data_IF_641227963216
#
_entry.id   IF_641227963216
#
_cell.length_a   1.000
_cell.length_b   1.000
_cell.length_c   1.000
_cell.angle_alpha   90.00
_cell.angle_beta   90.00
_cell.angle_gamma   90.00
#
_symmetry.space_group_name_H-M   'P 1'
#
loop_
_entity.id
_entity.type
_entity.pdbx_description
1 polymer ?
#
# COMPACT_ATOMS: atom_id res chain seq x y z
N UNK A 1 39.89 -15.78 4.24
CA UNK A 1 38.78 -16.35 4.40
C UNK A 1 37.85 -16.30 5.64
N UNK A 2 36.43 -16.47 5.78
CA UNK A 2 35.46 -16.47 6.54
C UNK A 2 34.43 -15.43 6.22
N UNK A 3 33.71 -15.58 4.85
CA UNK A 3 32.83 -15.11 4.51
C UNK A 3 31.59 -15.99 5.06
N UNK A 4 30.76 -15.50 6.21
CA UNK A 4 29.78 -15.92 6.40
C UNK A 4 28.07 -15.34 5.92
N UNK A 5 27.73 -16.32 5.09
CA UNK A 5 26.10 -16.46 4.58
C UNK A 5 25.40 -15.54 5.79
N UNK A 6 25.58 -14.38 6.15
CA UNK A 6 24.17 -13.88 7.34
C UNK A 6 23.19 -13.13 6.22
N UNK A 7 21.81 -13.71 6.40
CA UNK A 7 20.64 -12.74 6.32
C UNK A 7 21.35 -11.11 6.62
N UNK A 8 21.27 -10.29 5.09
CA UNK A 8 20.83 -8.88 5.15
C UNK A 8 19.43 -8.41 5.53
N UNK A 9 19.35 -7.72 6.62
CA UNK A 9 17.94 -6.97 6.78
C UNK A 9 18.06 -5.99 5.94
N UNK A 10 17.67 -5.65 4.47
CA UNK A 10 17.38 -4.56 3.97
C UNK A 10 16.55 -3.95 4.49
N UNK A 11 16.62 -2.94 5.18
CA UNK A 11 15.66 -1.77 5.74
C UNK A 11 15.34 -0.90 5.04
N UNK A 12 14.22 -0.30 4.65
CA UNK A 12 13.01 0.08 4.04
C UNK A 12 13.26 1.45 3.99
N UNK A 13 13.53 2.49 3.93
CA UNK A 13 12.95 3.83 4.44
C UNK A 13 12.71 4.63 3.30
N UNK A 14 11.75 6.02 3.86
CA UNK A 14 11.16 7.11 2.87
C UNK A 14 12.31 7.42 1.87
N UNK A 15 13.58 7.81 2.10
CA UNK A 15 14.21 8.15 1.23
C UNK A 15 14.77 7.53 -0.02
N UNK A 16 13.75 6.37 -0.12
CA UNK A 16 13.84 5.10 -1.12
C UNK A 16 13.35 5.07 -1.88
N UNK A 17 12.00 5.76 -1.58
CA UNK A 17 10.34 5.92 -2.06
C UNK A 17 10.87 6.56 -3.91
N UNK A 18 10.22 5.86 -4.71
CA UNK A 18 10.89 6.47 -5.81
C UNK A 18 9.34 7.58 -6.43
N UNK A 19 9.85 8.41 -5.24
CA UNK A 19 8.91 9.81 -5.43
C UNK A 19 8.57 10.12 -6.74
N UNK A 20 8.83 10.34 -8.03
CA UNK A 20 9.34 10.76 -9.00
C UNK A 20 8.28 10.41 -9.92
N UNK A 21 7.77 8.85 -9.20
CA UNK A 21 7.00 8.29 -10.03
C UNK A 21 5.66 8.13 -9.62
N UNK A 22 5.51 8.77 -7.92
CA UNK A 22 4.25 8.82 -7.41
C UNK A 22 3.43 10.00 -7.61
N UNK A 23 1.95 9.98 -7.06
CA UNK A 23 1.12 11.49 -7.05
C UNK A 23 0.45 10.97 -5.78
N UNK A 24 0.95 9.79 -4.86
CA UNK A 24 0.02 9.52 -3.71
C UNK A 24 1.06 8.16 -2.95
N UNK A 25 1.47 8.62 -1.60
CA UNK A 25 2.01 7.95 -0.31
C UNK A 25 0.82 7.53 0.63
N UNK A 26 0.64 6.17 0.78
CA UNK A 26 -0.41 5.99 1.80
C UNK A 26 0.62 5.01 3.28
N UNK A 27 0.27 5.99 4.22
CA UNK A 27 1.68 5.99 5.13
C UNK A 27 0.38 4.59 6.08
N UNK A 28 0.99 3.93 5.97
CA UNK A 28 0.12 2.70 6.77
C UNK A 28 0.63 2.25 8.23
N UNK A 29 0.34 1.84 9.56
CA UNK A 29 -1.54 1.92 9.13
C UNK A 29 -1.81 2.81 10.89
N UNK A 30 -2.24 3.54 10.82
CA UNK A 30 -2.68 4.69 11.92
C UNK A 30 -4.08 2.99 12.47
N UNK A 31 -4.37 3.06 13.51
CA UNK A 31 -5.57 1.99 14.07
C UNK A 31 -6.06 2.95 14.86
N UNK A 32 -7.66 2.66 15.13
CA UNK A 32 -8.74 3.26 15.84
C UNK A 32 -9.36 2.06 17.30
N UNK A 33 -9.37 2.87 17.90
CA UNK A 33 -10.18 2.63 19.50
C UNK A 33 -11.24 2.00 19.16
N UNK A 34 -11.44 0.48 19.60
CA UNK A 34 -12.92 0.37 19.51
C UNK A 34 -14.06 0.56 20.69
N UNK A 35 -13.39 1.29 22.05
CA UNK A 35 -14.59 1.77 22.31
C UNK A 35 -14.97 3.24 22.29
N UNK A 36 -14.23 3.76 21.45
CA UNK A 36 -14.14 5.36 20.56
C UNK A 36 -14.51 5.83 19.66
N UNK A 37 -13.64 5.41 18.95
CA UNK A 37 -13.18 5.51 17.57
C UNK A 37 -12.24 6.27 17.50
N UNK A 38 -11.66 6.78 18.37
CA UNK A 38 -10.48 7.72 18.47
C UNK A 38 -8.97 6.89 17.48
N UNK A 39 -8.62 7.45 16.18
CA UNK A 39 -7.75 7.14 15.32
C UNK A 39 -6.33 7.85 16.28
N UNK A 40 -5.07 6.88 16.10
CA UNK A 40 -4.08 6.73 16.65
C UNK A 40 -3.18 6.29 15.70
N UNK A 41 -1.72 7.17 16.10
CA UNK A 41 -0.62 6.02 14.75
C UNK A 41 -0.47 5.22 15.86
N UNK A 42 0.80 4.23 15.41
CA UNK A 42 0.77 2.47 16.00
C UNK A 42 2.33 2.42 16.59
N UNK A 43 2.98 2.86 15.84
CA UNK A 43 4.58 2.97 16.10
C UNK A 43 5.22 4.45 16.55
N UNK A 44 5.13 4.96 17.63
CA UNK A 44 5.52 6.21 17.82
C UNK A 44 7.85 6.67 17.83
N UNK A 45 7.98 5.39 17.55
CA UNK A 45 9.13 4.98 17.51
C UNK A 45 9.64 5.24 15.69
N UNK A 46 8.84 4.57 14.95
CA UNK A 46 8.74 4.50 13.34
C UNK A 46 8.41 6.27 12.91
N UNK A 47 6.97 6.31 13.75
CA UNK A 47 6.20 7.60 13.36
C UNK A 47 6.69 9.04 13.40
N UNK A 48 7.21 9.42 14.79
CA UNK A 48 7.74 10.19 14.96
C UNK A 48 9.24 10.53 16.00
N UNK A 49 9.77 9.39 16.36
CA UNK A 49 10.86 9.78 17.15
C UNK A 49 12.23 9.34 16.30
N UNK A 50 12.51 8.85 15.58
CA UNK A 50 13.36 7.60 14.72
C UNK A 50 14.41 9.18 14.34
N UNK A 51 15.38 9.41 14.90
CA UNK A 51 16.39 10.11 14.15
C UNK A 51 16.96 9.93 12.52
N UNK A 52 17.06 10.88 11.71
CA UNK A 52 17.56 10.14 10.57
C UNK A 52 18.79 11.15 10.47
N UNK A 53 19.52 10.91 9.50
CA UNK A 53 20.79 11.96 8.98
C UNK A 53 20.64 13.15 9.16
N UNK A 54 20.91 14.24 9.74
CA UNK A 54 20.80 15.32 10.00
C UNK A 54 19.67 15.88 10.60
N UNK A 55 19.11 14.99 11.51
CA UNK A 55 18.10 15.63 12.61
C UNK A 55 18.75 15.70 13.70
N UNK A 56 18.42 16.35 14.29
CA UNK A 56 19.12 17.23 15.46
C UNK A 56 18.65 16.28 17.08
N UNK A 57 19.34 16.04 17.86
CA UNK A 57 19.26 15.34 19.09
C UNK A 57 18.91 16.48 20.39
N UNK A 58 18.87 18.24 19.93
CA UNK A 58 18.91 19.20 20.77
C UNK A 58 17.95 20.60 20.66
N UNK A 59 17.14 19.66 19.26
CA UNK A 59 16.07 20.87 18.89
C UNK A 59 14.96 21.62 20.35
N UNK A 60 15.18 22.36 20.34
CA UNK A 60 14.40 23.09 21.86
C UNK A 60 12.72 22.88 21.38
N UNK A 61 11.69 23.02 22.23
CA UNK A 61 9.91 22.62 21.51
C UNK A 61 9.65 21.40 21.15
N UNK A 62 8.66 21.14 20.71
CA UNK A 62 7.80 20.51 20.27
C UNK A 62 8.37 20.01 19.12
N UNK A 63 9.28 18.76 18.66
CA UNK A 63 9.50 18.68 16.55
C UNK A 63 9.13 17.38 16.54
N UNK A 64 8.85 17.45 15.96
CA UNK A 64 8.80 16.52 14.65
C UNK A 64 9.99 15.37 14.50
N UNK A 65 10.23 14.03 14.45
CA UNK A 65 11.03 13.48 13.77
C UNK A 65 10.28 12.10 12.81
N UNK A 66 11.63 11.17 12.77
CA UNK A 66 10.48 9.76 12.52
C UNK A 66 10.15 10.13 10.93
N UNK A 67 9.65 9.01 9.81
CA UNK A 67 9.15 8.59 8.85
C UNK A 67 7.98 10.28 8.68
N UNK A 68 7.46 10.56 9.45
CA UNK A 68 6.79 11.91 9.37
C UNK A 68 7.28 13.29 9.06
N UNK A 69 8.18 13.20 9.49
CA UNK A 69 9.35 14.45 9.18
C UNK A 69 9.66 14.25 7.42
N UNK A 70 10.54 13.01 7.43
CA UNK A 70 11.49 12.61 6.07
C UNK A 70 10.46 12.71 4.89
N UNK A 71 8.79 12.10 5.22
CA UNK A 71 8.15 12.39 4.10
C UNK A 71 7.37 13.79 3.62
N UNK A 72 7.21 14.37 4.85
CA UNK A 72 7.10 16.01 4.72
C UNK A 72 8.33 16.75 3.96
N UNK A 73 9.19 16.38 4.22
CA UNK A 73 10.63 16.94 3.56
C UNK A 73 10.53 16.41 2.42
N UNK A 74 9.89 15.22 1.61
CA UNK A 74 10.11 14.63 0.36
C UNK A 74 8.84 15.33 -0.36
N UNK A 75 7.69 15.78 0.12
CA UNK A 75 6.22 16.46 -0.63
C UNK A 75 7.20 17.59 -0.59
N UNK A 76 7.82 18.67 0.55
CA UNK A 76 8.42 19.53 -0.38
C UNK A 76 9.22 19.66 -1.13
N UNK A 77 10.17 18.78 -1.48
CA UNK A 77 10.88 18.23 -2.65
C UNK A 77 9.85 18.10 -4.30
N UNK A 78 8.60 17.04 -3.79
CA UNK A 78 8.00 17.03 -5.00
C UNK A 78 6.25 17.20 -4.69
N UNK A 79 6.32 18.38 -5.68
CA UNK A 79 4.93 19.22 -5.16
C UNK A 79 3.61 18.23 -5.26
N UNK A 80 3.96 17.94 -6.32
CA UNK A 80 3.28 16.47 -6.82
C UNK A 80 2.59 15.48 -5.94
N UNK A 81 3.29 15.39 -5.12
CA UNK A 81 3.38 14.06 -4.26
C UNK A 81 2.64 14.69 -3.40
N UNK A 82 1.38 13.68 -2.93
CA UNK A 82 0.79 13.61 -1.74
C UNK A 82 0.66 12.87 -0.83
N UNK A 83 0.67 12.91 0.71
CA UNK A 83 0.80 11.87 1.86
C UNK A 83 -0.26 11.47 3.09
N UNK A 84 -1.25 10.32 2.25
CA UNK A 84 -2.62 9.97 2.75
C UNK A 84 -1.99 9.48 4.19
N UNK A 85 -2.47 9.74 5.44
CA UNK A 85 -2.39 8.69 6.64
C UNK A 85 -3.36 7.44 6.07
N UNK A 86 -3.13 6.29 5.89
CA UNK A 86 -4.05 4.82 5.86
C UNK A 86 -4.49 4.45 7.06
N UNK A 87 -5.76 4.61 7.44
CA UNK A 87 -6.37 3.73 8.46
C UNK A 87 -6.73 2.44 8.60
N UNK A 88 -6.41 1.48 9.73
CA UNK A 88 -6.38 -0.09 9.66
C UNK A 88 -5.98 -0.60 9.23
N UNK A 89 -6.23 -1.36 7.85
CA UNK A 89 -5.83 -2.75 7.63
C UNK A 89 -6.07 -4.35 8.12
N UNK A 90 -5.67 -5.01 7.26
CA UNK A 90 -6.10 -6.62 7.91
C UNK A 90 -6.47 -6.61 9.38
N UNK A 91 -4.62 -6.35 10.01
CA UNK A 91 -4.60 -6.39 11.47
C UNK A 91 -5.60 -5.78 12.11
N UNK A 92 -6.24 -4.22 12.10
CA UNK A 92 -6.65 -3.55 12.64
C UNK A 92 -8.40 -3.43 12.48
N UNK A 93 -8.96 -3.81 11.30
CA UNK A 93 -10.40 -3.92 10.85
C UNK A 93 -11.37 -4.20 11.99
N UNK A 94 -10.93 -5.43 12.76
CA UNK A 94 -12.05 -5.55 13.43
C UNK A 94 -12.19 -4.27 14.62
N UNK A 95 -11.70 -3.12 14.26
CA UNK A 95 -11.69 -2.38 15.45
C UNK A 95 -12.58 -1.01 14.62
N UNK A 96 -12.95 -1.50 13.80
CA UNK A 96 -14.18 -0.56 12.82
C UNK A 96 -15.18 -0.55 13.47
N UNK A 97 -16.17 -1.84 13.21
CA UNK A 97 -17.21 -2.12 13.65
C UNK A 97 -17.97 -1.50 14.68
N UNK A 98 -17.32 -1.53 15.97
CA UNK A 98 -18.10 -1.20 17.26
C UNK A 98 -18.24 0.56 16.92
N UNK A 99 -16.91 1.64 16.97
CA UNK A 99 -17.30 3.16 16.79
C UNK A 99 -18.22 3.33 15.41
N UNK A 100 -17.75 2.90 14.02
CA UNK A 100 -18.86 2.94 13.46
C UNK A 100 -19.97 3.07 13.25
N UNK A 101 -21.13 2.26 14.48
CA UNK A 101 -22.12 1.85 14.23
C UNK A 101 -22.53 2.92 15.42
N UNK A 102 -21.84 4.09 16.06
CA UNK A 102 -22.71 5.15 17.00
C UNK A 102 -22.31 6.73 16.32
N UNK A 103 -22.86 7.42 16.21
CA UNK A 103 -22.52 8.75 15.99
C UNK A 103 -21.61 9.02 16.68
N UNK A 104 -21.52 8.99 17.79
CA UNK A 104 -20.48 9.54 18.97
C UNK A 104 -18.89 8.91 18.54
N UNK A 105 -18.68 7.95 18.14
CA UNK A 105 -17.82 7.00 17.86
C UNK A 105 -17.23 7.58 16.09
N UNK A 106 -18.41 7.61 15.59
CA UNK A 106 -17.97 8.10 14.23
C UNK A 106 -17.40 9.75 14.35
N UNK A 107 -18.06 10.80 14.68
CA UNK A 107 -17.40 11.66 14.83
C UNK A 107 -16.12 11.76 15.78
N UNK A 108 -15.77 10.93 16.89
CA UNK A 108 -14.47 11.26 17.40
C UNK A 108 -13.50 10.79 16.44
N UNK A 109 -13.78 9.60 15.51
CA UNK A 109 -13.26 9.30 14.31
C UNK A 109 -12.55 10.26 13.49
N UNK A 110 -13.79 11.05 12.95
CA UNK A 110 -13.51 11.95 12.02
C UNK A 110 -12.40 13.09 13.25
N UNK A 111 -13.20 13.51 14.10
CA UNK A 111 -12.26 14.90 14.82
C UNK A 111 -10.43 13.74 14.87
N UNK A 112 -10.45 12.73 15.55
CA UNK A 112 -9.06 12.84 15.81
C UNK A 112 -8.29 12.25 14.47
N UNK A 113 -8.81 11.51 13.36
CA UNK A 113 -8.21 11.10 12.07
C UNK A 113 -7.87 12.89 11.61
N UNK A 114 -8.95 14.08 12.01
CA UNK A 114 -8.27 15.39 11.08
C UNK A 114 -7.10 15.78 12.09
N UNK A 115 -7.27 16.01 13.35
CA UNK A 115 -6.00 15.73 14.16
C UNK A 115 -4.80 15.82 14.07
N UNK A 116 -4.36 14.57 13.55
CA UNK A 116 -3.10 13.48 13.00
C UNK A 116 -2.98 13.77 11.63
N UNK A 117 -3.91 14.82 10.79
CA UNK A 117 -3.80 15.14 9.34
C UNK A 117 -2.98 16.63 9.32
N UNK A 118 -3.50 17.70 10.69
CA UNK A 118 -2.93 18.59 10.94
C UNK A 118 -1.57 18.41 11.50
N UNK A 119 -1.30 17.73 12.61
CA UNK A 119 -0.42 17.66 13.19
C UNK A 119 1.05 16.82 12.53
N UNK A 120 0.67 16.10 11.97
CA UNK A 120 1.97 15.15 10.52
C UNK A 120 1.52 15.66 10.16
N UNK A 121 1.31 16.49 9.18
CA UNK A 121 1.65 17.06 8.43
C UNK A 121 0.75 16.44 6.57
N UNK A 122 0.01 15.76 7.00
CA UNK A 122 -0.96 14.56 5.82
C UNK A 122 -1.57 15.44 4.63
N UNK A 123 -2.25 15.17 3.49
CA UNK A 123 -2.97 15.65 2.63
C UNK A 123 -4.41 14.85 2.59
N UNK A 124 -4.28 14.08 3.27
CA UNK A 124 -5.75 13.33 3.53
C UNK A 124 -5.79 12.30 4.10
N UNK A 125 -6.61 10.77 3.87
CA UNK A 125 -6.77 9.98 4.79
C UNK A 125 -6.78 8.64 4.04
N UNK A 126 -7.03 7.26 4.07
CA UNK A 126 -7.09 6.48 3.17
C UNK A 126 -8.05 5.56 4.20
N UNK A 127 -9.06 4.87 4.25
CA UNK A 127 -9.80 3.80 5.45
C UNK A 127 -9.16 2.23 4.74
N UNK A 128 -9.02 1.95 5.36
CA UNK A 128 -8.69 0.30 4.68
C UNK A 128 -9.59 -0.80 5.85
N UNK A 129 -10.70 -1.08 5.60
CA UNK A 129 -11.37 -1.82 6.45
C UNK A 129 -11.79 -3.30 5.93
N UNK A 130 -11.12 -4.29 6.31
CA UNK A 130 -11.15 -5.76 5.54
C UNK A 130 -11.56 -6.65 6.48
N UNK A 131 -12.79 -7.29 6.28
CA UNK A 131 -13.99 -6.33 5.57
C UNK A 131 -14.90 -6.37 6.30
N UNK A 132 -16.33 -5.69 5.78
CA UNK A 132 -17.86 -5.75 6.81
C UNK A 132 -18.16 -7.75 6.63
N UNK A 133 -18.12 -7.56 7.94
CA UNK A 133 -19.11 -9.19 7.76
C UNK A 133 -20.36 -9.54 7.52
N UNK A 134 -21.24 -8.60 7.67
CA UNK A 134 -22.44 -8.38 7.38
C UNK A 134 -23.21 -7.66 6.69
N UNK A 135 -24.54 -7.74 6.05
CA UNK A 135 -25.28 -6.89 5.59
C UNK A 135 -25.19 -5.25 6.53
N UNK A 136 -25.23 -5.51 7.58
CA UNK A 136 -25.11 -4.48 8.75
C UNK A 136 -24.35 -3.66 8.77
N UNK A 137 -22.98 -4.09 8.79
CA UNK A 137 -21.35 -4.01 8.73
C UNK A 137 -21.64 -3.54 7.28
N UNK A 138 -22.12 -4.26 6.23
CA UNK A 138 -21.67 -3.46 4.89
C UNK A 138 -23.04 -1.82 4.29
N UNK A 139 -24.06 -2.21 5.20
CA UNK A 139 -25.20 -0.44 5.08
C UNK A 139 -23.93 0.25 5.80
N UNK A 140 -23.14 -0.26 6.98
CA UNK A 140 -22.09 0.69 7.25
C UNK A 140 -20.79 0.67 6.69
N UNK A 141 -20.37 -0.22 5.29
CA UNK A 141 -19.32 0.20 4.62
C UNK A 141 -19.45 -0.22 3.29
N UNK A 142 -20.06 -1.59 2.95
CA UNK A 142 -20.41 -1.33 1.61
C UNK A 142 -21.76 -1.80 0.97
N UNK A 143 -22.50 -0.77 0.48
CA UNK A 143 -23.55 -1.13 -1.07
C UNK A 143 -23.34 -2.31 -1.80
N UNK A 144 -22.43 -2.96 -1.37
CA UNK A 144 -21.49 -4.07 -2.21
C UNK A 144 -21.18 -5.59 -1.79
N UNK A 145 -21.04 -6.39 -3.08
CA UNK A 145 -21.28 -7.96 -2.91
C UNK A 145 -19.46 -8.59 -3.39
N UNK A 146 -19.62 -9.56 -2.89
CA UNK A 146 -18.98 -11.39 -3.50
C UNK A 146 -18.85 -12.09 -4.54
N UNK A 147 -17.97 -12.96 -4.26
CA UNK A 147 -17.17 -13.46 -5.18
C UNK A 147 -17.98 -14.54 -6.50
N UNK A 148 -16.52 -15.57 -7.45
CA UNK A 148 -16.88 -16.85 -8.14
C UNK A 148 -15.59 -17.37 -8.87
N UNK A 149 -15.41 -18.75 -8.52
CA UNK A 149 -14.23 -19.08 -7.80
C UNK A 149 -13.06 -20.15 -8.90
N UNK A 150 -12.43 -19.42 -9.55
CA UNK A 150 -11.36 -19.79 -10.25
C UNK A 150 -9.83 -19.10 -10.29
N UNK A 151 -10.14 -17.99 -10.77
CA UNK A 151 -9.98 -16.60 -10.29
C UNK A 151 -11.14 -16.57 -9.33
N UNK A 152 -11.24 -16.66 -8.48
CA UNK A 152 -12.13 -16.48 -7.35
C UNK A 152 -12.80 -14.63 -6.98
N UNK A 153 -12.05 -13.89 -7.88
CA UNK A 153 -12.00 -12.57 -8.43
C UNK A 153 -11.91 -12.49 -9.38
N UNK A 154 -12.40 -11.31 -10.55
CA UNK A 154 -11.02 -10.62 -11.10
C UNK A 154 -11.65 -9.02 -11.01
N UNK A 155 -10.80 -8.66 -11.69
CA UNK A 155 -10.97 -7.04 -11.33
C UNK A 155 -11.61 -6.34 -12.26
N UNK A 156 -12.10 -6.96 -13.48
CA UNK A 156 -12.83 -6.27 -14.25
C UNK A 156 -13.93 -6.43 -13.90
N UNK A 157 -14.63 -7.47 -13.43
CA UNK A 157 -15.88 -7.95 -12.72
C UNK A 157 -15.89 -6.52 -11.57
N UNK A 158 -14.57 -7.07 -10.62
CA UNK A 158 -15.29 -5.90 -9.68
C UNK A 158 -14.97 -4.22 -10.11
N UNK A 159 -14.58 -3.50 -10.93
CA UNK A 159 -14.70 -2.78 -11.95
C UNK A 159 -15.64 -2.49 -12.14
N UNK A 160 -16.48 -3.07 -13.18
CA UNK A 160 -17.69 -3.18 -13.52
C UNK A 160 -18.84 -3.01 -12.96
N UNK A 161 -18.79 -3.38 -11.85
CA UNK A 161 -19.63 -3.58 -10.44
C UNK A 161 -19.70 -2.30 -10.08
N UNK A 162 -18.53 -1.25 -9.64
CA UNK A 162 -18.49 -0.33 -9.22
C UNK A 162 -18.90 0.83 -10.31
N UNK A 163 -18.89 0.68 -11.58
CA UNK A 163 -19.50 1.61 -12.72
C UNK A 163 -21.06 1.29 -12.60
N UNK A 164 -21.63 0.09 -12.57
CA UNK A 164 -23.09 -0.02 -12.46
C UNK A 164 -23.48 0.81 -11.44
N UNK A 165 -23.14 1.02 -9.99
CA UNK A 165 -23.57 1.58 -8.73
C UNK A 165 -23.39 3.02 -9.20
N UNK A 166 -22.44 3.70 -10.24
CA UNK A 166 -22.70 4.93 -10.02
C UNK A 166 -21.01 5.38 -9.97
N UNK A 167 -20.26 4.61 -9.59
CA UNK A 167 -18.43 5.42 -9.64
C UNK A 167 -18.00 5.50 -10.79
N UNK A 168 -17.59 6.61 -11.41
CA UNK A 168 -17.17 7.19 -12.69
C UNK A 168 -15.36 6.57 -12.34
N UNK A 169 -15.46 5.58 -13.78
CA UNK A 169 -14.23 5.39 -13.97
C UNK A 169 -12.53 5.76 -13.42
N UNK A 170 -12.68 7.55 -13.60
CA UNK A 170 -11.38 8.16 -13.10
C UNK A 170 -11.00 7.85 -11.74
N UNK A 171 -12.16 7.64 -11.02
CA UNK A 171 -12.05 7.48 -9.64
C UNK A 171 -11.99 6.29 -8.84
N UNK A 172 -11.53 5.35 -9.83
CA UNK A 172 -11.45 3.76 -9.77
C UNK A 172 -9.72 3.81 -9.53
N UNK A 173 -8.62 3.22 -9.03
CA UNK A 173 -7.24 3.14 -8.63
C UNK A 173 -7.14 1.58 -8.86
N UNK A 174 -6.29 1.32 -9.76
CA UNK A 174 -6.09 -0.77 -9.61
C UNK A 174 -5.12 -0.30 -8.73
N UNK A 175 -5.14 -1.46 -7.84
CA UNK A 175 -4.14 -1.84 -6.77
C UNK A 175 -3.47 -3.36 -7.65
N UNK A 176 -2.31 -3.28 -7.41
CA UNK A 176 -0.97 -4.72 -7.86
C UNK A 176 -0.73 -5.06 -6.98
N UNK A 177 -0.30 -5.85 -6.62
CA UNK A 177 0.80 -6.48 -5.28
C UNK A 177 2.63 -6.42 -6.26
N UNK A 178 3.49 -6.02 -5.40
CA UNK A 178 4.42 -5.97 -5.51
C UNK A 178 5.20 -7.30 -4.19
N UNK A 179 4.67 -8.05 -4.61
CA UNK A 179 4.81 -9.71 -4.13
C UNK A 179 4.31 -10.79 -4.83
N UNK A 180 4.51 -12.00 -4.20
CA UNK A 180 4.10 -13.16 -4.99
C UNK A 180 3.39 -14.06 -3.53
N UNK A 181 2.36 -15.05 -4.12
CA UNK A 181 1.81 -15.95 -3.14
C UNK A 181 2.31 -17.15 -3.10
N UNK A 182 2.52 -18.19 -2.56
CA UNK A 182 3.29 -19.17 -2.98
C UNK A 182 2.29 -20.56 -2.23
N UNK A 183 2.76 -21.57 -3.29
CA UNK A 183 1.71 -23.13 -2.83
C UNK A 183 2.76 -24.02 -3.28
N UNK A 184 2.60 -24.93 -2.07
CA UNK A 184 3.47 -25.90 -2.15
C UNK A 184 3.01 -27.75 -2.29
N UNK A 185 3.38 -28.46 -3.07
CA UNK A 185 2.62 -29.99 -3.65
C UNK A 185 1.79 -29.84 -3.99
N UNK A 186 2.22 -28.72 -4.94
CA UNK A 186 1.00 -28.67 -6.57
C UNK A 186 1.08 -28.93 -7.68
N UNK A 187 0.26 -29.51 -8.31
CA UNK A 187 0.69 -29.35 -9.86
C UNK A 187 0.29 -28.82 -10.68
N UNK A 188 -0.21 -27.21 -10.46
CA UNK A 188 -0.19 -26.22 -11.38
C UNK A 188 -0.83 -25.28 -10.57
N UNK A 189 -1.18 -24.56 -11.36
CA UNK A 189 -2.37 -23.31 -11.58
C UNK A 189 -3.87 -24.00 -11.40
N UNK A 190 -4.42 -23.59 -10.02
CA UNK A 190 -6.03 -23.82 -10.38
C UNK A 190 -6.01 -25.58 -9.68
N UNK A 191 -5.05 -25.95 -9.53
CA UNK A 191 -4.99 -27.16 -8.91
C UNK A 191 -4.64 -27.57 -7.05
N UNK A 192 -5.00 -28.59 -6.44
CA UNK A 192 -4.80 -28.78 -5.02
C UNK A 192 -3.41 -28.60 -5.06
N UNK A 193 -3.22 -27.90 -3.71
CA UNK A 193 -1.98 -27.65 -2.94
C UNK A 193 -1.80 -28.06 -1.38
N UNK A 194 -0.59 -28.23 -1.27
CA UNK A 194 -0.81 -28.40 0.43
C UNK A 194 0.58 -27.66 0.92
N UNK A 195 0.79 -26.95 2.02
CA UNK A 195 1.92 -25.58 2.51
C UNK A 195 1.70 -24.71 1.53
N UNK A 196 2.23 -23.78 2.10
CA UNK A 196 2.59 -22.45 1.20
C UNK A 196 4.05 -22.29 1.58
N UNK A 197 4.75 -23.00 2.25
CA UNK A 197 6.30 -22.65 2.64
C UNK A 197 6.76 -21.66 2.84
N UNK A 198 7.83 -21.47 3.23
CA UNK A 198 8.34 -20.37 3.81
C UNK A 198 8.48 -18.82 2.68
N UNK A 199 8.68 -17.66 3.38
CA UNK A 199 8.61 -16.53 2.30
C UNK A 199 9.53 -15.61 2.54
N UNK A 200 9.65 -14.61 1.93
CA UNK A 200 10.43 -13.73 2.29
C UNK A 200 10.68 -13.11 3.82
N UNK A 201 9.40 -12.60 4.82
CA UNK A 201 8.95 -12.26 5.74
C UNK A 201 8.04 -12.71 7.00
N UNK A 202 6.75 -13.81 6.10
CA UNK A 202 5.73 -14.54 6.30
C UNK A 202 6.03 -15.76 5.30
N UNK A 203 5.30 -16.32 6.25
CA UNK A 203 5.16 -17.70 5.45
C UNK A 203 4.33 -17.90 4.03
N UNK A 204 4.53 -18.15 3.07
CA UNK A 204 3.99 -17.98 1.50
C UNK A 204 3.81 -16.73 0.64
N UNK A 205 4.71 -15.68 1.55
CA UNK A 205 4.56 -14.59 0.77
C UNK A 205 6.17 -13.81 0.43
N UNK A 206 6.10 -13.81 -0.57
CA UNK A 206 7.40 -13.47 -1.31
C UNK A 206 7.83 -12.09 -1.92
N UNK A 207 8.58 -11.44 -1.53
CA UNK A 207 8.83 -9.81 -2.24
C UNK A 207 9.01 -10.10 -3.58
N UNK A 208 7.94 -9.49 -4.37
CA UNK A 208 8.63 -9.30 -5.93
C UNK A 208 10.09 -9.30 -6.36
N UNK A 209 10.64 -7.98 -5.50
CA UNK A 209 12.66 -8.32 -5.86
C UNK A 209 13.05 -9.53 -5.46
N UNK A 210 12.58 -10.82 -5.25
CA UNK A 210 12.67 -11.94 -4.64
C UNK A 210 12.70 -12.88 -5.70
N UNK A 211 11.78 -12.60 -6.51
CA UNK A 211 10.94 -12.84 -7.71
C UNK A 211 11.92 -13.13 -9.20
N UNK A 212 11.78 -14.16 -9.85
CA UNK A 212 12.14 -15.49 -9.39
C UNK A 212 13.03 -16.25 -8.36
N UNK A 213 12.42 -17.29 -7.78
CA UNK A 213 13.16 -18.50 -7.42
C UNK A 213 13.72 -19.00 -7.89
N UNK A 214 14.92 -19.36 -7.19
CA UNK A 214 16.00 -20.57 -8.04
C UNK A 214 15.29 -21.55 -8.57
N UNK A 215 15.15 -22.05 -10.04
CA UNK A 215 14.99 -23.33 -10.77
C UNK A 215 13.57 -22.98 -11.01
N UNK A 216 12.95 -22.22 -10.99
CA UNK A 216 11.07 -21.94 -11.10
C UNK A 216 11.40 -21.29 -12.47
N UNK A 217 10.04 -21.09 -13.03
CA UNK A 217 10.23 -20.84 -14.74
C UNK A 217 9.06 -20.57 -14.35
N UNK A 218 9.02 -18.78 -15.02
CA UNK A 218 7.92 -17.38 -15.50
C UNK A 218 7.21 -18.67 -16.51
N UNK A 219 5.76 -18.19 -15.77
CA UNK A 219 5.05 -19.04 -17.21
C UNK A 219 3.75 -17.42 -17.12
N UNK A 220 3.14 -17.89 -18.05
CA UNK A 220 2.32 -16.52 -18.66
C UNK A 220 0.58 -16.79 -19.05
N UNK A 221 -0.50 -16.63 -18.31
CA UNK A 221 -1.63 -16.80 -18.35
C UNK A 221 -2.21 -15.43 -19.46
N UNK A 222 -2.49 -15.72 -20.72
CA UNK A 222 -2.36 -14.25 -21.62
C UNK A 222 -4.17 -14.25 -21.36
N UNK A 223 -4.99 -14.88 -21.02
CA UNK A 223 -6.59 -14.73 -21.25
C UNK A 223 -6.43 -14.25 -19.78
N UNK A 224 -5.78 -14.63 -18.68
CA UNK A 224 -6.21 -14.11 -16.65
C UNK A 224 -5.37 -12.65 -17.06
N UNK A 225 -4.96 -12.49 -18.07
CA UNK A 225 -3.66 -11.93 -17.78
C UNK A 225 -2.86 -11.62 -16.43
N UNK A 226 -2.27 -12.62 -16.62
CA UNK A 226 -1.54 -12.91 -14.99
C UNK A 226 -0.25 -13.80 -15.30
N UNK A 227 0.26 -13.84 -14.05
CA UNK A 227 1.78 -14.64 -14.82
C UNK A 227 2.20 -15.35 -13.03
N UNK A 228 2.64 -16.76 -13.09
CA UNK A 228 3.44 -17.01 -12.18
C UNK A 228 4.90 -17.79 -12.25
N UNK A 229 5.22 -18.10 -10.98
CA UNK A 229 6.94 -19.01 -11.72
C UNK A 229 6.30 -20.56 -10.79
N UNK A 230 6.88 -21.59 -11.52
CA UNK A 230 6.78 -23.02 -11.43
C UNK A 230 8.25 -23.79 -11.28
N UNK A 231 8.55 -24.65 -10.06
CA UNK A 231 9.85 -25.50 -10.15
C UNK A 231 8.61 -26.55 -9.94
N UNK A 232 8.80 -27.59 -11.32
CA UNK A 232 8.28 -29.16 -11.45
C UNK A 232 9.07 -29.73 -10.36
N UNK A 233 10.43 -29.64 -10.26
CA UNK A 233 11.09 -30.54 -9.38
C UNK A 233 10.53 -30.62 -7.70
N UNK A 234 9.97 -29.10 -7.76
CA UNK A 234 9.80 -28.98 -5.88
C UNK A 234 8.22 -28.88 -5.71
N UNK A 235 7.49 -29.31 -6.96
CA UNK A 235 6.14 -28.71 -6.93
C UNK A 235 5.33 -27.67 -6.30
N UNK A 236 6.78 -26.40 -6.87
CA UNK A 236 6.48 -25.20 -5.96
C UNK A 236 6.01 -23.88 -7.26
N UNK A 237 5.17 -23.59 -6.60
CA UNK A 237 4.35 -22.54 -7.51
C UNK A 237 4.21 -20.85 -7.03
N UNK A 238 4.34 -20.16 -7.88
CA UNK A 238 4.26 -19.02 -7.13
C UNK A 238 3.72 -17.90 -7.92
N UNK A 239 2.83 -16.62 -7.67
CA UNK A 239 1.46 -16.05 -8.37
C UNK A 239 2.51 -14.89 -8.12
N UNK A 240 2.30 -13.85 -9.04
CA UNK A 240 3.08 -12.86 -9.14
C UNK A 240 2.94 -11.73 -10.14
N UNK A 241 2.97 -10.24 -10.50
CA UNK A 241 3.28 -10.04 -11.70
C UNK A 241 4.05 -9.96 -12.22
N UNK A 242 4.91 -10.06 -13.32
CA UNK A 242 5.75 -9.74 -14.20
C UNK A 242 5.73 -8.42 -14.72
N UNK A 243 7.37 -7.86 -15.45
CA UNK A 243 7.03 -7.07 -15.73
C UNK A 243 6.23 -7.04 -17.03
N UNK A 244 6.02 -7.75 -17.64
CA UNK A 244 5.24 -8.04 -18.72
C UNK A 244 3.59 -7.84 -18.16
N UNK A 245 3.40 -8.38 -17.35
CA UNK A 245 2.00 -8.25 -16.89
C UNK A 245 1.57 -6.99 -16.70
N UNK A 246 2.57 -6.40 -15.16
CA UNK A 246 2.98 -5.22 -15.40
C UNK A 246 2.41 -4.03 -16.13
N UNK A 247 3.21 -4.18 -17.33
CA UNK A 247 2.88 -3.36 -18.62
C UNK A 247 2.05 -3.97 -19.72
N UNK A 248 0.58 -5.02 -19.20
CA UNK A 248 -0.46 -5.42 -20.05
C UNK A 248 -1.33 -4.67 -18.76
N UNK A 249 -1.39 -4.45 -17.54
CA UNK A 249 -2.18 -3.80 -16.16
C UNK A 249 -2.44 -2.25 -16.61
N UNK A 250 -0.96 -1.44 -17.15
CA UNK A 250 -0.81 -0.29 -17.04
C UNK A 250 -1.45 -0.09 -18.74
N UNK A 251 -1.87 -0.43 -19.86
CA UNK A 251 -2.28 -0.90 -20.96
C UNK A 251 -3.65 -1.10 -20.77
N UNK A 252 -4.08 -1.41 -19.50
CA UNK A 252 -5.56 -2.06 -19.79
C UNK A 252 -6.09 -0.89 -18.92
N UNK A 253 -5.59 -0.52 -17.73
CA UNK A 253 -5.38 0.80 -16.46
C UNK A 253 -5.75 2.29 -18.07
N UNK A 254 -4.91 2.24 -18.53
CA UNK A 254 -5.04 3.56 -19.82
C UNK A 254 -6.36 3.33 -20.53
N UNK A 255 -6.48 2.07 -20.81
CA UNK A 255 -7.62 1.99 -22.17
C UNK A 255 -8.95 2.30 -21.70
N UNK A 256 -9.59 1.89 -20.54
CA UNK A 256 -10.51 1.80 -19.76
C UNK A 256 -10.75 2.83 -19.15
N UNK A 257 -9.25 3.85 -19.22
CA UNK A 257 -9.87 5.60 -18.57
C UNK A 257 -9.37 5.30 -16.86
N UNK A 258 -9.06 4.13 -16.29
CA UNK A 258 -9.34 4.15 -14.83
C UNK A 258 -8.21 5.03 -14.36
N UNK A 259 -8.34 5.90 -12.62
CA UNK A 259 -7.93 6.66 -11.66
C UNK A 259 -6.09 6.44 -11.93
N UNK A 260 -5.89 4.96 -12.26
CA UNK A 260 -4.81 5.07 -11.93
C UNK A 260 -4.06 3.62 -11.28
N UNK A 261 -2.76 3.66 -10.91
CA UNK A 261 -2.46 2.50 -10.20
C UNK A 261 -2.17 2.89 -8.63
N UNK A 262 -2.15 1.48 -7.97
CA UNK A 262 -1.66 1.39 -6.62
C UNK A 262 -0.87 0.34 -6.29
N UNK A 263 0.34 -0.08 -5.68
CA UNK A 263 1.08 -0.93 -5.29
C UNK A 263 1.02 -1.10 -3.70
N UNK A 264 0.70 -2.82 -3.10
CA UNK A 264 1.13 -2.83 -1.93
C UNK A 264 2.15 -3.95 -2.16
N UNK A 265 3.64 -3.86 -1.10
CA UNK A 265 3.89 -2.22 -0.81
C UNK A 265 5.34 -2.03 -1.02
N UNK A 266 5.88 -0.55 -1.05
CA UNK A 266 7.10 -0.10 -1.75
C UNK A 266 8.04 -0.94 -1.70
N UNK A 267 8.74 -1.68 -0.87
CA UNK A 267 9.79 -2.33 -0.02
C UNK A 267 10.22 -3.34 -1.09
N UNK A 268 9.04 -3.81 -1.80
CA UNK A 268 8.98 -5.28 -2.69
C UNK A 268 9.38 -5.46 -4.08
N UNK A 269 9.59 -4.11 -4.61
CA UNK A 269 9.46 -3.52 -6.18
C UNK A 269 10.91 -3.95 -6.43
N UNK A 270 11.47 -4.18 -7.53
CA UNK A 270 12.96 -4.18 -8.16
C UNK A 270 13.25 -2.79 -8.31
N UNK A 271 14.47 -2.45 -8.64
CA UNK A 271 15.15 -1.39 -9.07
C UNK A 271 15.38 -1.39 -10.79
N UNK A 272 15.60 0.10 -11.41
CA UNK A 272 15.77 0.12 -12.98
C UNK A 272 14.29 -0.66 -13.74
N UNK A 273 15.16 -1.29 -14.69
CA UNK A 273 14.10 -1.65 -15.88
C UNK A 273 12.96 -2.60 -15.49
N UNK A 274 13.28 -3.05 -14.28
CA UNK A 274 12.24 -3.95 -13.87
C UNK A 274 11.30 -3.73 -12.89
N UNK A 275 11.59 -2.60 -12.64
CA UNK A 275 10.39 -1.83 -11.65
C UNK A 275 9.11 -2.10 -12.27
N UNK A 276 7.88 -2.68 -11.18
CA UNK A 276 6.60 -2.56 -11.59
C UNK A 276 6.18 -1.57 -11.66
N UNK A 277 6.49 -0.44 -10.43
CA UNK A 277 5.76 0.74 -10.77
C UNK A 277 6.71 1.64 -11.91
N UNK A 278 7.63 1.58 -12.04
CA UNK A 278 8.52 2.67 -13.31
C UNK A 278 7.29 1.74 -14.41
N UNK A 279 7.16 0.77 -14.53
CA UNK A 279 6.81 0.18 -16.09
C UNK A 279 5.94 0.63 -16.39
N UNK A 280 4.56 0.99 -15.07
CA UNK A 280 3.44 0.96 -15.19
C UNK A 280 3.46 2.14 -15.41
N UNK A 281 4.09 3.68 -14.81
CA UNK A 281 4.03 5.12 -15.27
C UNK A 281 4.35 5.58 -16.42
N UNK A 282 5.53 4.70 -17.00
CA UNK A 282 5.28 4.89 -18.22
C UNK A 282 4.61 4.77 -19.47
N UNK A 283 3.67 3.09 -18.78
CA UNK A 283 2.38 3.00 -19.95
C UNK A 283 1.39 4.32 -19.92
N UNK A 284 1.26 4.85 -18.64
CA UNK A 284 -0.06 6.09 -17.85
C UNK A 284 0.91 7.02 -18.77
N UNK A 285 1.87 6.94 -19.27
CA UNK A 285 2.37 8.69 -19.58
C UNK A 285 2.76 9.89 -18.95
N UNK A 286 1.24 10.54 -18.59
CA UNK A 286 1.68 11.53 -17.58
C UNK A 286 0.75 11.56 -16.15
N UNK A 287 1.14 11.84 -15.40
CA UNK A 287 0.80 11.39 -13.66
C UNK A 287 -0.08 13.20 -13.25
N UNK A 288 -1.11 12.86 -12.51
CA UNK A 288 -1.92 13.84 -12.32
C UNK A 288 -0.76 14.87 -11.46
N UNK A 289 -1.13 16.35 -12.03
CA UNK A 289 -0.12 17.33 -11.28
C UNK A 289 -0.84 18.04 -10.31
N UNK A 290 -1.59 17.41 -9.49
CA UNK A 290 -2.25 18.45 -8.46
C UNK A 290 -1.39 19.20 -7.08
N UNK A 291 -1.42 20.35 -6.72
CA UNK A 291 -0.05 20.66 -5.74
C UNK A 291 -0.54 20.00 -3.94
N UNK A 292 0.43 19.34 -3.97
CA UNK A 292 0.26 19.09 -1.95
C UNK A 292 0.77 20.11 -1.14
N UNK A 293 0.16 20.04 -0.08
CA UNK A 293 -0.15 21.15 1.09
C UNK A 293 1.19 20.58 2.05
N UNK A 294 1.29 22.19 2.24
CA UNK A 294 2.94 22.28 2.95
C UNK A 294 2.71 23.17 3.92
N UNK A 295 1.39 23.81 4.52
CA UNK A 295 1.14 24.68 5.43
C UNK A 295 -0.06 23.85 6.50
N UNK A 296 0.80 23.95 7.64
CA UNK A 296 0.18 23.03 8.67
C UNK A 296 0.19 23.97 9.94
N UNK A 297 -0.39 25.22 9.45
CA UNK A 297 0.08 26.11 11.10
C UNK A 297 -0.95 25.97 12.54
N UNK A 298 -1.78 24.90 12.40
CA UNK A 298 -2.15 24.40 13.47
C UNK A 298 -1.69 23.27 13.84
N UNK A 299 -0.52 22.44 14.05
CA UNK A 299 0.25 21.70 13.76
C UNK A 299 1.44 21.99 15.55
N UNK A 300 0.87 20.82 16.18
CA UNK A 300 1.66 21.12 17.46
C UNK A 300 2.98 20.98 17.33
N UNK A 301 3.41 20.28 16.35
CA UNK A 301 4.98 20.51 16.38
C UNK A 301 5.46 22.05 15.43
N UNK A 302 6.49 22.43 16.27
CA UNK A 302 7.42 23.42 15.89
C UNK A 302 7.93 23.86 14.39
N UNK A 303 8.72 22.44 14.21
CA UNK A 303 9.90 22.13 12.81
C UNK A 303 8.79 22.22 11.91
N UNK A 304 7.41 21.38 11.75
CA UNK A 304 6.28 21.19 10.69
C UNK A 304 5.94 22.75 10.41
N UNK A 305 5.59 23.42 11.51
CA UNK A 305 5.23 24.80 11.06
C UNK A 305 5.69 25.79 10.54
N UNK A 306 7.02 25.71 11.10
CA UNK A 306 8.31 26.40 9.89
C UNK A 306 8.34 25.74 8.67
N UNK A 307 7.95 24.60 8.58
CA UNK A 307 8.13 24.09 7.06
C UNK A 307 9.45 23.64 6.83
N UNK A 308 10.29 22.58 7.85
CA UNK A 308 11.41 22.26 8.08
C UNK A 308 12.49 22.82 7.92
N UNK A 309 12.75 24.95 7.97
CA UNK A 309 13.22 25.57 7.65
C UNK A 309 14.34 25.34 8.92
N UNK A 310 15.37 24.64 8.44
CA UNK A 310 16.43 24.75 9.47
C UNK A 310 17.63 23.84 9.22
#
# INVERSE_FOLDING_TARGET
MGGGDGYRSVAYFVNMLPADKLTHVLYAFANVKPDSGEVYLTDGWADTDIHFEGDSWNDVGTNLYGCLKQLNILKAQNRSLKILLSIGGWTYSSNFAAPASTQAGREKFASSAVTLIKDMGFDGIDIDWEYPKSATEAEHYVLLLDECPATPFNTEQAVRHYEQQGVHKSKIVIGMPLYGRSFQNTDGLGKPYSGVGEGSWENGVFDFKALPLAGAEEKFDEEALASYSYDPAKKHLVTYDTPKIAQEKGKWVKSQGLGGAMWWESSGDKTGNDSLIAIVVKELGSLEDSKNCLEYPQSKYENLRAGFKG
#
